data_IF_505388210750
#
_entry.id   IF_505388210750
#
_cell.length_a   1.000
_cell.length_b   1.000
_cell.length_c   1.000
_cell.angle_alpha   90.00
_cell.angle_beta   90.00
_cell.angle_gamma   90.00
#
_symmetry.space_group_name_H-M   'P 1'
#
loop_
_entity.id
_entity.type
_entity.pdbx_description
1 polymer ?
2 non-polymer ?
3 non-polymer ?
4 water ?
#
# COMPACT_ATOMS: atom_id res chain seq x y z
N UNK A 1 -15.93 9.02 -5.11
CA UNK A 1 -15.22 7.98 -5.92
C UNK A 1 -14.27 7.18 -5.03
N UNK A 2 -13.49 7.88 -4.20
CA UNK A 2 -12.45 7.25 -3.33
C UNK A 2 -13.00 7.02 -1.92
N UNK A 3 -14.22 7.45 -1.61
CA UNK A 3 -14.57 7.79 -0.20
C UNK A 3 -14.69 6.54 0.67
N UNK A 4 -15.08 5.38 0.19
CA UNK A 4 -15.14 4.21 1.08
C UNK A 4 -13.74 3.74 1.46
N UNK A 5 -12.66 4.13 0.75
CA UNK A 5 -11.29 3.79 1.17
C UNK A 5 -10.83 4.64 2.35
N UNK A 6 -11.50 5.74 2.63
CA UNK A 6 -10.96 6.70 3.61
C UNK A 6 -11.11 6.16 5.02
N UNK A 7 -10.14 6.45 5.86
CA UNK A 7 -10.19 6.11 7.27
C UNK A 7 -8.92 5.43 7.71
N UNK A 8 -9.02 4.82 8.90
CA UNK A 8 -7.89 4.16 9.56
C UNK A 8 -8.13 2.65 9.47
N UNK A 9 -7.12 1.94 9.05
CA UNK A 9 -7.18 0.50 8.73
C UNK A 9 -6.04 -0.22 9.43
N UNK A 10 -6.29 -1.41 9.94
CA UNK A 10 -5.22 -2.18 10.58
C UNK A 10 -5.08 -3.53 9.92
N UNK A 11 -3.85 -3.97 9.81
CA UNK A 11 -3.56 -5.24 9.15
C UNK A 11 -4.07 -6.40 10.00
N UNK A 12 -4.77 -7.34 9.38
CA UNK A 12 -5.26 -8.51 10.12
C UNK A 12 -4.92 -9.82 9.42
N UNK A 13 -4.31 -9.80 8.25
CA UNK A 13 -3.93 -11.04 7.55
C UNK A 13 -2.93 -10.65 6.48
N UNK A 14 -1.97 -11.54 6.26
CA UNK A 14 -0.95 -11.28 5.24
C UNK A 14 -0.53 -12.62 4.63
N UNK A 15 -0.50 -12.64 3.29
CA UNK A 15 -0.07 -13.81 2.52
C UNK A 15 1.02 -13.39 1.55
N UNK A 16 2.16 -14.08 1.61
CA UNK A 16 3.25 -13.95 0.63
C UNK A 16 3.97 -12.60 0.70
N UNK A 17 3.91 -11.90 1.83
CA UNK A 17 4.65 -10.64 1.91
C UNK A 17 6.17 -10.88 1.85
N UNK A 18 6.66 -11.95 2.44
CA UNK A 18 8.09 -12.23 2.32
C UNK A 18 8.48 -12.41 0.85
N UNK A 19 7.67 -13.14 0.09
CA UNK A 19 7.97 -13.33 -1.34
C UNK A 19 8.07 -11.96 -2.03
N UNK A 20 7.12 -11.09 -1.76
CA UNK A 20 7.09 -9.76 -2.39
C UNK A 20 8.35 -8.96 -2.00
N UNK A 21 8.63 -8.88 -0.70
CA UNK A 21 9.82 -8.14 -0.25
C UNK A 21 11.10 -8.74 -0.85
N UNK A 22 11.19 -10.05 -0.88
CA UNK A 22 12.41 -10.68 -1.39
C UNK A 22 12.57 -10.34 -2.88
N UNK A 23 11.47 -10.34 -3.63
CA UNK A 23 11.51 -9.99 -5.07
C UNK A 23 12.06 -8.59 -5.27
N UNK A 24 11.72 -7.67 -4.36
CA UNK A 24 12.20 -6.28 -4.39
C UNK A 24 13.64 -6.17 -3.87
N UNK A 25 14.28 -7.23 -3.39
CA UNK A 25 15.65 -7.19 -2.89
C UNK A 25 15.77 -6.71 -1.46
N UNK A 26 14.69 -6.75 -0.69
CA UNK A 26 14.76 -6.39 0.74
C UNK A 26 15.58 -7.45 1.47
N UNK A 27 16.49 -7.02 2.34
CA UNK A 27 17.38 -7.90 3.11
C UNK A 27 16.65 -8.77 4.10
N UNK A 28 17.27 -9.89 4.48
CA UNK A 28 16.57 -10.89 5.31
C UNK A 28 16.16 -10.28 6.66
N UNK A 29 16.98 -9.42 7.26
CA UNK A 29 16.68 -8.91 8.62
C UNK A 29 15.46 -8.00 8.55
N UNK A 30 15.39 -7.16 7.51
CA UNK A 30 14.20 -6.30 7.32
C UNK A 30 12.97 -7.16 7.06
N UNK A 31 13.07 -8.14 6.17
CA UNK A 31 11.89 -9.00 5.90
C UNK A 31 11.44 -9.63 7.21
N UNK A 32 12.40 -10.04 8.00
CA UNK A 32 12.11 -10.74 9.27
C UNK A 32 11.26 -9.85 10.21
N UNK A 33 11.64 -8.59 10.44
CA UNK A 33 10.88 -7.64 11.27
C UNK A 33 9.53 -7.35 10.60
N UNK A 34 9.52 -7.08 9.30
CA UNK A 34 8.28 -6.75 8.57
C UNK A 34 7.28 -7.91 8.63
N UNK A 35 7.71 -9.14 8.70
CA UNK A 35 6.79 -10.29 8.73
C UNK A 35 6.00 -10.36 10.03
N UNK A 36 6.46 -9.64 11.07
CA UNK A 36 5.83 -9.63 12.41
C UNK A 36 5.22 -8.27 12.73
N UNK A 37 5.18 -7.40 11.74
CA UNK A 37 4.65 -6.03 11.93
C UNK A 37 3.20 -5.97 11.39
N UNK A 38 2.31 -5.24 12.09
CA UNK A 38 0.91 -5.06 11.63
C UNK A 38 0.69 -3.56 11.49
N UNK A 39 0.94 -3.02 10.30
CA UNK A 39 0.82 -1.59 10.17
C UNK A 39 -0.63 -1.11 10.29
N UNK A 40 -0.70 0.18 10.55
CA UNK A 40 -1.93 0.97 10.44
C UNK A 40 -1.81 1.84 9.20
N UNK A 41 -2.80 1.77 8.32
CA UNK A 41 -2.85 2.61 7.13
C UNK A 41 -3.96 3.64 7.31
N UNK A 42 -3.63 4.89 7.10
CA UNK A 42 -4.60 6.00 7.26
C UNK A 42 -4.71 6.67 5.90
N UNK A 43 -5.93 6.74 5.37
CA UNK A 43 -6.17 7.35 4.06
C UNK A 43 -7.12 8.52 4.30
N UNK A 44 -6.68 9.72 3.97
CA UNK A 44 -7.54 10.91 4.12
C UNK A 44 -7.56 11.66 2.79
N UNK A 45 -8.60 12.46 2.61
CA UNK A 45 -8.59 13.43 1.49
C UNK A 45 -8.82 14.84 2.00
N UNK A 46 -8.39 15.74 1.16
CA UNK A 46 -8.67 17.18 1.30
C UNK A 46 -8.81 17.69 -0.12
N UNK A 47 -10.04 17.91 -0.57
CA UNK A 47 -10.25 18.20 -1.99
C UNK A 47 -9.72 17.06 -2.82
N UNK A 48 -8.93 17.43 -3.81
CA UNK A 48 -8.36 16.47 -4.80
C UNK A 48 -7.13 15.76 -4.23
N UNK A 49 -6.66 16.13 -3.05
CA UNK A 49 -5.38 15.58 -2.56
C UNK A 49 -5.68 14.46 -1.55
N UNK A 50 -5.10 13.31 -1.83
CA UNK A 50 -5.14 12.15 -0.92
C UNK A 50 -3.82 12.05 -0.19
N UNK A 51 -3.90 11.72 1.09
CA UNK A 51 -2.72 11.43 1.89
C UNK A 51 -2.86 10.03 2.47
N UNK A 52 -1.84 9.22 2.27
CA UNK A 52 -1.83 7.82 2.70
C UNK A 52 -0.63 7.64 3.62
N UNK A 53 -0.93 7.39 4.89
CA UNK A 53 0.07 7.15 5.92
C UNK A 53 0.13 5.66 6.20
N UNK A 54 1.33 5.14 6.40
CA UNK A 54 1.51 3.74 6.85
C UNK A 54 2.40 3.79 8.09
N UNK A 55 1.85 3.37 9.22
CA UNK A 55 2.52 3.50 10.51
C UNK A 55 2.78 2.13 11.11
N UNK A 56 3.95 1.97 11.69
CA UNK A 56 4.23 0.73 12.41
C UNK A 56 5.33 0.95 13.43
N UNK A 57 5.61 -0.09 14.17
CA UNK A 57 6.74 -0.10 15.11
C UNK A 57 8.09 -0.15 14.38
N UNK A 58 8.12 -0.41 13.10
CA UNK A 58 9.38 -0.58 12.34
C UNK A 58 9.59 0.58 11.38
N UNK A 59 8.78 0.67 10.33
CA UNK A 59 8.91 1.75 9.32
C UNK A 59 7.62 2.57 9.32
N UNK A 60 7.75 3.90 9.17
CA UNK A 60 6.61 4.80 8.82
C UNK A 60 6.81 5.35 7.42
N UNK A 61 5.72 5.58 6.69
CA UNK A 61 5.74 6.32 5.43
C UNK A 61 4.53 7.23 5.34
N UNK A 62 4.65 8.24 4.48
CA UNK A 62 3.51 9.08 4.13
C UNK A 62 3.71 9.58 2.71
N UNK A 63 2.63 9.51 1.93
CA UNK A 63 2.60 10.09 0.58
C UNK A 63 1.34 10.94 0.44
N UNK A 64 1.46 11.99 -0.36
CA UNK A 64 0.31 12.78 -0.80
C UNK A 64 0.31 12.84 -2.31
N UNK A 65 -0.88 12.78 -2.90
CA UNK A 65 -0.99 12.72 -4.35
C UNK A 65 -2.39 13.15 -4.77
N UNK A 66 -2.50 13.57 -6.03
CA UNK A 66 -3.81 13.67 -6.74
C UNK A 66 -3.97 12.44 -7.60
N UNK A 67 -5.19 11.92 -7.67
CA UNK A 67 -5.43 10.80 -8.55
C UNK A 67 -5.07 11.21 -9.96
N UNK A 68 -4.38 10.32 -10.64
CA UNK A 68 -4.08 10.49 -12.06
C UNK A 68 -2.96 11.45 -12.35
N UNK A 69 -2.19 11.87 -11.34
CA UNK A 69 -1.06 12.79 -11.53
C UNK A 69 0.18 12.13 -10.95
N UNK A 70 1.22 11.98 -11.75
CA UNK A 70 2.46 11.33 -11.29
C UNK A 70 3.08 12.12 -10.14
N UNK A 71 3.72 11.39 -9.24
CA UNK A 71 4.45 11.98 -8.11
C UNK A 71 5.70 11.17 -7.85
N UNK A 72 6.71 11.84 -7.31
CA UNK A 72 7.91 11.14 -6.83
C UNK A 72 7.64 10.52 -5.45
N UNK A 73 8.17 9.33 -5.22
CA UNK A 73 7.97 8.63 -3.95
C UNK A 73 9.28 7.94 -3.58
N UNK A 74 9.55 7.91 -2.28
CA UNK A 74 10.65 7.13 -1.72
C UNK A 74 10.01 6.08 -0.82
N UNK A 75 10.08 4.83 -1.22
CA UNK A 75 9.33 3.77 -0.57
C UNK A 75 9.94 3.38 0.79
N UNK A 76 9.23 2.54 1.53
CA UNK A 76 9.68 2.11 2.86
C UNK A 76 11.06 1.42 2.78
N UNK A 77 11.31 0.72 1.68
CA UNK A 77 12.58 0.03 1.40
C UNK A 77 13.54 0.90 0.58
N UNK A 78 13.31 2.21 0.56
CA UNK A 78 14.26 3.21 0.00
C UNK A 78 14.38 3.21 -1.53
N UNK A 79 13.41 2.65 -2.23
CA UNK A 79 13.40 2.84 -3.71
C UNK A 79 12.88 4.23 -4.04
N UNK A 80 13.55 4.89 -4.97
CA UNK A 80 13.10 6.19 -5.48
C UNK A 80 12.36 5.92 -6.78
N UNK A 81 11.04 6.10 -6.73
CA UNK A 81 10.15 5.65 -7.80
C UNK A 81 9.30 6.80 -8.32
N UNK A 82 8.79 6.60 -9.53
CA UNK A 82 7.78 7.46 -10.16
C UNK A 82 6.45 6.75 -9.96
N UNK A 83 5.50 7.42 -9.33
CA UNK A 83 4.24 6.79 -8.92
C UNK A 83 3.04 7.48 -9.53
N UNK A 84 1.98 6.71 -9.69
CA UNK A 84 0.67 7.27 -10.04
C UNK A 84 -0.38 6.38 -9.41
N UNK A 85 -1.44 7.01 -8.91
CA UNK A 85 -2.57 6.30 -8.28
C UNK A 85 -3.83 6.70 -9.05
N UNK A 86 -4.67 5.71 -9.36
CA UNK A 86 -5.91 5.98 -10.08
C UNK A 86 -6.96 5.00 -9.60
N UNK A 87 -8.20 5.31 -9.90
CA UNK A 87 -9.31 4.40 -9.65
C UNK A 87 -9.60 3.63 -10.93
N UNK A 88 -9.71 2.32 -10.80
CA UNK A 88 -9.88 1.42 -11.96
C UNK A 88 -10.81 0.30 -11.50
N UNK A 89 -12.02 0.26 -12.05
CA UNK A 89 -12.95 -0.78 -11.62
C UNK A 89 -13.30 -0.67 -10.16
N UNK A 90 -13.25 0.55 -9.61
CA UNK A 90 -13.53 0.78 -8.19
C UNK A 90 -12.35 0.45 -7.28
N UNK A 91 -11.23 0.01 -7.84
CA UNK A 91 -10.03 -0.29 -7.07
C UNK A 91 -9.08 0.89 -7.12
N UNK A 92 -8.40 1.12 -6.04
CA UNK A 92 -7.38 2.15 -6.00
C UNK A 92 -6.06 1.50 -6.47
N UNK A 93 -5.52 1.84 -7.66
CA UNK A 93 -4.35 1.19 -8.28
C UNK A 93 -3.18 2.15 -8.19
N UNK A 94 -2.14 1.73 -7.47
CA UNK A 94 -0.89 2.49 -7.30
C UNK A 94 0.19 1.77 -8.08
N UNK A 95 0.73 2.43 -9.10
CA UNK A 95 1.81 1.89 -9.93
C UNK A 95 3.09 2.65 -9.61
N UNK A 96 4.16 1.92 -9.30
CA UNK A 96 5.50 2.46 -9.07
C UNK A 96 6.44 1.98 -10.19
N UNK A 97 7.25 2.91 -10.69
CA UNK A 97 8.22 2.64 -11.77
C UNK A 97 9.60 3.12 -11.33
N UNK A 98 10.62 2.28 -11.55
CA UNK A 98 12.01 2.68 -11.25
C UNK A 98 12.92 1.72 -11.97
N UNK A 99 14.01 2.22 -12.54
CA UNK A 99 15.03 1.34 -13.17
C UNK A 99 14.39 0.41 -14.20
N UNK A 100 13.32 0.84 -14.87
CA UNK A 100 12.60 0.00 -15.84
C UNK A 100 11.71 -1.07 -15.21
N UNK A 101 11.76 -1.24 -13.89
CA UNK A 101 10.91 -2.16 -13.12
C UNK A 101 9.59 -1.49 -12.82
N UNK A 102 8.67 -2.33 -12.35
CA UNK A 102 7.35 -1.85 -11.95
C UNK A 102 6.80 -2.73 -10.85
N UNK A 103 6.04 -2.12 -9.96
CA UNK A 103 5.24 -2.88 -9.01
C UNK A 103 3.89 -2.19 -8.88
N UNK A 104 2.87 -3.00 -8.64
CA UNK A 104 1.52 -2.47 -8.41
C UNK A 104 1.06 -2.82 -7.00
N UNK A 105 0.35 -1.85 -6.44
CA UNK A 105 -0.27 -1.94 -5.11
C UNK A 105 -1.74 -1.64 -5.35
N UNK A 106 -2.58 -2.66 -5.32
CA UNK A 106 -4.00 -2.53 -5.72
C UNK A 106 -4.85 -2.72 -4.48
N UNK A 107 -5.71 -1.75 -4.19
CA UNK A 107 -6.60 -1.83 -3.02
C UNK A 107 -8.04 -1.95 -3.49
N UNK A 108 -8.76 -2.80 -2.81
CA UNK A 108 -10.18 -2.91 -3.08
C UNK A 108 -10.89 -3.20 -1.78
N UNK A 109 -12.17 -2.97 -1.90
CA UNK A 109 -13.04 -3.23 -0.75
C UNK A 109 -13.87 -4.45 -1.04
N UNK A 110 -13.80 -5.42 -0.17
CA UNK A 110 -14.61 -6.67 -0.27
C UNK A 110 -15.30 -6.88 1.07
N UNK A 111 -16.62 -6.86 1.13
CA UNK A 111 -17.35 -7.10 2.39
C UNK A 111 -16.79 -6.17 3.48
N UNK A 112 -16.45 -4.93 3.12
CA UNK A 112 -16.05 -3.90 4.09
C UNK A 112 -14.58 -3.99 4.53
N UNK A 113 -13.84 -4.98 4.05
CA UNK A 113 -12.40 -5.09 4.33
C UNK A 113 -11.63 -4.54 3.16
N UNK A 114 -10.45 -4.01 3.45
CA UNK A 114 -9.55 -3.41 2.46
C UNK A 114 -8.50 -4.46 2.08
N UNK A 115 -8.56 -4.97 0.84
CA UNK A 115 -7.63 -6.01 0.37
C UNK A 115 -6.59 -5.31 -0.50
N UNK A 116 -5.34 -5.42 -0.07
CA UNK A 116 -4.18 -4.84 -0.76
C UNK A 116 -3.44 -5.98 -1.45
N UNK A 117 -3.34 -5.92 -2.78
CA UNK A 117 -2.61 -6.92 -3.55
C UNK A 117 -1.36 -6.24 -4.11
N UNK A 118 -0.23 -6.82 -3.77
CA UNK A 118 1.09 -6.30 -4.11
C UNK A 118 1.68 -7.26 -5.15
N UNK A 119 2.11 -6.78 -6.32
CA UNK A 119 2.70 -7.63 -7.35
C UNK A 119 4.03 -7.05 -7.78
N UNK A 120 5.08 -7.86 -7.76
CA UNK A 120 6.38 -7.49 -8.35
C UNK A 120 6.98 -8.76 -8.90
N UNK A 121 7.47 -8.70 -10.13
CA UNK A 121 7.95 -9.92 -10.76
C UNK A 121 6.82 -10.92 -10.83
N UNK A 122 7.03 -12.12 -10.35
CA UNK A 122 5.97 -13.11 -10.27
C UNK A 122 5.30 -13.14 -8.89
N UNK A 123 5.85 -12.44 -7.90
CA UNK A 123 5.37 -12.49 -6.53
C UNK A 123 4.07 -11.70 -6.41
N UNK A 124 3.10 -12.34 -5.74
CA UNK A 124 1.78 -11.75 -5.50
C UNK A 124 1.47 -11.92 -4.01
N UNK A 125 1.35 -10.80 -3.33
CA UNK A 125 1.06 -10.76 -1.89
C UNK A 125 -0.32 -10.16 -1.69
N UNK A 126 -1.07 -10.73 -0.75
CA UNK A 126 -2.40 -10.22 -0.41
C UNK A 126 -2.41 -9.88 1.08
N UNK A 127 -2.74 -8.64 1.38
CA UNK A 127 -2.83 -8.20 2.77
C UNK A 127 -4.20 -7.63 3.01
N UNK A 128 -4.75 -8.04 4.13
CA UNK A 128 -6.14 -7.66 4.46
C UNK A 128 -6.12 -6.71 5.64
N UNK A 129 -6.83 -5.61 5.49
CA UNK A 129 -6.96 -4.58 6.50
C UNK A 129 -8.43 -4.45 6.90
N UNK A 130 -8.66 -4.24 8.19
CA UNK A 130 -10.02 -3.96 8.69
C UNK A 130 -10.05 -2.55 9.24
N UNK A 131 -11.23 -1.96 9.12
CA UNK A 131 -11.43 -0.55 9.48
C UNK A 131 -11.44 -0.40 10.99
N UNK A 132 -10.73 0.61 11.47
CA UNK A 132 -10.81 1.12 12.86
C UNK A 132 -11.93 2.17 12.98
N UNK A 133 -12.67 2.06 14.08
CA UNK A 133 -13.79 2.97 14.40
C UNK A 133 -13.24 4.36 14.74
X LIG B 1 1.44 -2.44 3.40
X LIG B 1 0.80 -3.30 4.02
X LIG B 1 2.73 -2.83 2.59
X LIG B 1 1.10 -1.25 3.20
X LIG B 1 3.68 -1.90 1.81
X LIG B 1 5.01 -2.51 1.52
X LIG B 1 5.86 -1.37 0.99
X LIG B 1 7.07 -1.82 0.20
X LIG B 1 7.87 -2.95 0.84
X LIG B 1 8.62 -2.49 2.07
X LIG B 1 9.42 -3.59 2.75
X LIG C 1 -0.25 -11.18 17.30
X LIG C 1 0.31 -10.05 18.03
X LIG C 1 -0.74 -9.08 18.51
X LIG C 1 -1.40 -8.47 17.42
X LIG C 1 -2.31 -7.48 17.88
X LIG C 1 -2.87 -6.66 16.73
X LIG C 1 -3.47 -7.46 15.70
X LIG C 1 -4.65 -8.14 16.09
X LIG C 1 -5.23 -8.78 14.84
X LIG C 1 -4.35 -9.82 14.39
X LIG C 1 -4.96 -10.64 13.38
X LIG C 1 -3.95 -11.60 12.81
X LIG C 1 -2.98 -10.88 12.09
X LIG C 1 -2.27 -11.75 11.23
X LIG C 1 -1.26 -11.04 10.40
X LIG C 1 -0.06 -10.88 11.13
X LIG C 1 0.94 -10.25 10.34
X LIG C 1 2.18 -10.11 11.20
X LIG C 1 2.68 -11.43 11.49
#
# INVERSE_FOLDING_TARGET
>A
MVDAFLGTWKLVDSKNFDDYMKSLGVGFATRQVASMTKPTTIIEKNGDILTLKTHSTFKNTEISFKLGVEFDETTADDRKVKSIVTLDGGKLVHLQKWDGQETTLVRELIDGKLILTLTHGTAVCTRTYEKEA
>B hetero
1 KNA C1 O1 C2 O2 C3 C4 C5 C6 C7 C8 C9
>C hetero
1 P6G O1 C2 C3 O4 C5 C6 O7 C8 C9 O10 C11 C12 O13 C14 C15 O16 C17 C18 O19
#
